data_IF_661504448449
#
_entry.id   IF_661504448449
#
_cell.length_a   1.000
_cell.length_b   1.000
_cell.length_c   1.000
_cell.angle_alpha   90.00
_cell.angle_beta   90.00
_cell.angle_gamma   90.00
#
_symmetry.space_group_name_H-M   'P 1'
#
loop_
_entity.id
_entity.type
_entity.pdbx_description
1 polymer ?
#
# COMPACT_ATOMS: atom_id res chain seq x y z
N UNK A 1 13.13 2.71 16.08
CA UNK A 1 13.81 1.63 16.35
C UNK A 1 13.53 0.53 15.54
N UNK A 2 14.22 0.01 14.11
CA UNK A 2 14.10 -1.42 13.26
C UNK A 2 14.00 -2.40 14.17
N UNK A 3 13.44 -2.95 14.01
CA UNK A 3 13.65 -4.42 14.26
C UNK A 3 13.70 -5.70 13.13
N UNK A 4 14.37 -6.90 13.11
CA UNK A 4 14.40 -7.87 11.88
C UNK A 4 12.96 -8.37 12.09
N UNK A 5 12.68 -8.82 10.83
CA UNK A 5 11.68 -9.72 10.59
C UNK A 5 11.91 -10.99 10.86
N UNK A 6 13.15 -11.51 11.13
CA UNK A 6 12.74 -12.99 12.01
C UNK A 6 12.87 -12.85 13.51
N UNK A 7 13.14 -11.55 14.04
CA UNK A 7 12.84 -10.81 15.68
C UNK A 7 11.07 -10.76 15.48
N UNK A 8 10.45 -10.22 14.85
CA UNK A 8 8.88 -10.25 14.74
C UNK A 8 8.52 -11.75 14.39
N UNK A 9 8.88 -12.81 13.84
CA UNK A 9 8.08 -14.19 13.49
C UNK A 9 8.52 -14.61 15.05
N UNK A 10 9.69 -14.89 15.51
CA UNK A 10 9.88 -15.13 16.93
C UNK A 10 9.49 -15.00 17.85
N UNK A 11 8.84 -13.61 17.91
CA UNK A 11 7.83 -13.05 19.35
C UNK A 11 6.76 -13.66 19.01
N UNK A 12 6.27 -13.30 17.59
CA UNK A 12 4.87 -14.02 17.29
C UNK A 12 4.53 -15.38 17.67
N UNK A 13 5.68 -16.10 17.61
CA UNK A 13 5.56 -17.38 17.34
C UNK A 13 5.58 -17.79 18.96
N UNK A 14 6.40 -17.12 19.72
CA UNK A 14 6.65 -17.27 21.14
C UNK A 14 4.97 -16.52 21.70
N UNK A 15 4.32 -16.21 21.73
CA UNK A 15 3.11 -15.78 21.83
C UNK A 15 3.80 -13.82 23.05
N UNK A 16 4.73 -13.49 22.69
CA UNK A 16 5.25 -12.47 23.00
C UNK A 16 4.79 -11.32 22.95
N UNK A 17 4.57 -10.36 24.02
CA UNK A 17 3.42 -8.89 23.49
C UNK A 17 4.68 -8.22 22.94
N UNK A 18 4.12 -8.25 21.38
CA UNK A 18 4.62 -7.30 20.29
C UNK A 18 3.00 -6.34 19.82
N UNK A 19 2.92 -5.09 19.28
CA UNK A 19 1.84 -4.23 19.05
C UNK A 19 2.28 -4.39 17.63
N UNK A 20 1.56 -5.52 16.80
CA UNK A 20 1.45 -5.84 15.35
C UNK A 20 1.13 -4.65 14.58
N UNK A 21 0.55 -3.51 15.36
CA UNK A 21 -0.40 -2.30 15.02
C UNK A 21 0.29 -1.24 14.23
N UNK A 22 1.41 -1.36 15.56
CA UNK A 22 2.99 -0.48 15.90
C UNK A 22 3.64 -0.69 14.63
N UNK A 23 3.83 -2.02 14.64
CA UNK A 23 4.87 -2.96 13.64
C UNK A 23 4.59 -2.63 11.97
N UNK A 24 3.37 -2.32 11.68
CA UNK A 24 2.37 -2.28 10.49
C UNK A 24 2.77 -0.73 10.25
N UNK A 25 2.88 -0.09 11.39
CA UNK A 25 2.85 1.55 10.77
C UNK A 25 4.55 2.04 10.35
N UNK A 26 5.25 1.41 11.13
CA UNK A 26 6.49 1.99 11.69
C UNK A 26 7.62 1.30 11.35
N UNK A 27 7.42 -0.22 10.93
CA UNK A 27 8.27 -1.16 10.33
C UNK A 27 8.80 -0.74 9.04
N UNK A 28 9.99 -0.79 8.10
CA UNK A 28 10.27 -0.85 7.02
C UNK A 28 10.37 -2.73 6.89
N UNK A 29 9.11 -3.37 6.42
CA UNK A 29 9.36 -4.56 5.73
C UNK A 29 9.42 -5.37 4.42
N UNK A 30 9.79 -6.12 4.14
CA UNK A 30 10.09 -6.70 2.52
C UNK A 30 8.92 -6.93 2.08
N UNK A 31 8.76 -6.98 0.91
CA UNK A 31 7.51 -7.30 0.01
C UNK A 31 7.04 -8.79 0.39
N UNK A 32 7.98 -9.82 0.38
CA UNK A 32 8.16 -10.94 0.87
C UNK A 32 7.13 -11.29 2.08
N UNK A 33 7.96 -10.59 2.95
CA UNK A 33 7.45 -10.45 4.23
C UNK A 33 5.60 -10.29 4.78
N UNK A 34 5.78 -8.80 4.13
CA UNK A 34 4.51 -8.02 4.16
C UNK A 34 3.19 -9.18 3.61
N UNK A 35 3.45 -9.90 2.39
CA UNK A 35 2.50 -10.72 1.78
C UNK A 35 2.49 -12.46 2.54
N UNK A 36 3.47 -12.52 2.86
CA UNK A 36 3.38 -14.16 3.93
C UNK A 36 3.03 -13.84 4.99
N UNK A 37 2.98 -12.53 6.03
CA UNK A 37 2.78 -12.77 7.08
C UNK A 37 1.38 -11.51 7.28
N UNK A 38 0.51 -11.75 6.32
CA UNK A 38 -0.58 -10.79 5.68
C UNK A 38 -1.88 -10.94 6.87
N UNK A 39 -1.99 -12.36 7.30
CA UNK A 39 -3.01 -12.30 8.68
C UNK A 39 -2.60 -11.78 10.38
N UNK A 40 -1.01 -11.49 10.09
CA UNK A 40 -0.42 -10.84 11.28
C UNK A 40 -0.19 -9.28 11.32
N UNK A 41 -0.27 -8.83 10.06
CA UNK A 41 0.34 -7.62 9.95
C UNK A 41 -1.31 -6.70 10.13
N UNK A 42 -1.35 -5.42 10.21
CA UNK A 42 -2.49 -4.50 10.34
C UNK A 42 -2.27 -3.85 8.36
N UNK A 43 -3.02 -4.08 7.61
CA UNK A 43 -2.82 -3.98 6.46
C UNK A 43 -3.47 -2.68 6.17
N UNK A 44 -4.59 -2.10 6.88
CA UNK A 44 -4.66 -0.66 6.51
C UNK A 44 -3.57 -0.02 7.00
N UNK A 45 -3.00 0.02 8.07
CA UNK A 45 -2.04 0.79 8.70
C UNK A 45 -1.10 0.99 7.24
N UNK A 46 -0.60 -0.28 7.19
CA UNK A 46 0.90 -0.73 5.94
C UNK A 46 0.13 0.17 4.65
N UNK A 47 -0.67 0.33 4.15
CA UNK A 47 -2.03 0.99 3.02
C UNK A 47 -1.69 2.51 3.28
N UNK A 48 -2.09 2.71 4.51
CA UNK A 48 -2.11 4.25 4.83
C UNK A 48 -1.03 4.89 5.06
N UNK A 49 0.07 4.45 5.74
CA UNK A 49 1.33 5.60 6.36
C UNK A 49 2.35 4.46 5.95
N UNK A 50 2.52 3.38 5.05
CA UNK A 50 4.10 3.09 4.24
C UNK A 50 3.65 3.53 3.16
N UNK A 51 5.29 3.61 2.51
CA UNK A 51 5.09 3.93 1.27
C UNK A 51 5.72 3.02 0.27
N UNK A 52 4.73 2.06 -0.10
CA UNK A 52 4.82 0.69 -1.32
C UNK A 52 5.96 1.51 -2.59
N UNK A 53 6.53 0.23 -2.96
CA UNK A 53 6.68 -0.05 -4.20
C UNK A 53 6.02 0.38 -5.53
N UNK A 54 5.85 1.09 -6.51
CA UNK A 54 5.24 0.75 -7.66
C UNK A 54 5.29 -0.62 -8.17
N UNK A 55 5.98 -1.54 -8.43
CA UNK A 55 6.31 -2.53 -8.50
C UNK A 55 5.85 -3.72 -7.52
N UNK A 56 5.73 -3.22 -6.27
CA UNK A 56 4.85 -4.13 -5.49
C UNK A 56 3.22 -3.79 -5.77
N UNK A 57 3.21 -2.51 -5.99
CA UNK A 57 1.60 -2.42 -6.06
C UNK A 57 1.07 -3.39 -7.24
N UNK A 58 1.85 -3.05 -8.18
CA UNK A 58 1.86 -3.56 -10.11
C UNK A 58 1.69 -4.85 -9.49
N UNK A 59 2.18 -5.74 -9.15
CA UNK A 59 2.37 -7.09 -8.90
C UNK A 59 1.21 -7.93 -7.86
N UNK A 60 1.22 -7.23 -7.14
CA UNK A 60 -0.06 -7.49 -5.95
C UNK A 60 -1.16 -6.77 -6.34
N UNK A 61 -1.24 -5.96 -6.86
CA UNK A 61 -2.72 -5.19 -6.87
C UNK A 61 -4.14 -5.77 -6.29
N UNK A 62 -4.38 -6.67 -6.62
CA UNK A 62 -5.66 -7.73 -6.41
C UNK A 62 -5.58 -8.22 -5.00
N UNK A 63 -4.66 -8.15 -4.29
CA UNK A 63 -4.57 -8.17 -2.80
C UNK A 63 -4.52 -7.41 -2.08
N UNK A 64 -4.72 -6.00 -2.48
CA UNK A 64 -4.68 -4.42 -1.72
C UNK A 64 -5.95 -3.77 -1.97
N UNK A 65 -6.24 -3.13 -0.89
CA UNK A 65 -7.49 -2.29 -0.75
C UNK A 65 -7.00 -1.52 -1.63
N UNK A 66 -7.50 -1.07 -3.15
CA UNK A 66 -7.32 0.31 -4.36
C UNK A 66 -8.11 1.03 -4.10
N UNK A 67 -9.03 1.63 -2.71
CA UNK A 67 -9.31 2.68 -2.37
C UNK A 67 -8.48 3.01 -1.81
N UNK A 68 -7.74 2.79 -0.73
CA UNK A 68 -6.84 3.36 0.70
C UNK A 68 -5.37 3.22 -0.60
N UNK A 69 -5.38 2.50 -1.69
CA UNK A 69 -4.28 2.77 -2.43
C UNK A 69 -4.51 4.09 -3.08
N UNK A 70 -5.31 4.46 -3.38
CA UNK A 70 -5.70 5.92 -4.65
C UNK A 70 -6.07 7.06 -3.46
N UNK A 71 -6.19 6.89 -2.30
CA UNK A 71 -6.33 7.64 -0.91
C UNK A 71 -5.15 8.23 -0.98
N UNK A 72 -3.80 7.36 -0.25
CA UNK A 72 -3.15 7.70 0.53
C UNK A 72 -1.37 7.25 0.18
N UNK A 73 -1.17 6.48 -1.29
CA UNK A 73 -0.14 6.12 -1.69
C UNK A 73 0.31 7.28 -2.91
N UNK A 74 1.70 7.51 -2.37
CA UNK A 74 1.59 8.44 -3.67
C UNK A 74 1.55 7.86 -5.38
N UNK A 75 1.51 7.79 -5.80
CA UNK A 75 1.06 7.11 -7.20
C UNK A 75 2.18 7.78 -8.53
N UNK A 76 3.17 6.74 -8.85
CA UNK A 76 3.36 6.96 -10.08
C UNK A 76 2.57 7.63 -11.53
N UNK A 77 3.04 7.96 -12.75
CA UNK A 77 2.12 7.75 -13.37
C UNK A 77 2.10 6.48 -14.23
N UNK A 78 3.50 5.15 -14.03
CA UNK A 78 3.33 4.21 -14.39
C UNK A 78 2.63 3.57 -13.64
N UNK A 79 2.20 3.70 -12.57
CA UNK A 79 1.22 3.16 -11.77
C UNK A 79 -0.29 3.44 -11.82
N UNK A 80 -0.26 4.53 -12.34
CA UNK A 80 -2.03 5.50 -12.55
C UNK A 80 -1.92 4.68 -13.86
N UNK A 81 -1.56 4.72 -14.75
CA UNK A 81 -1.68 3.62 -16.38
C UNK A 81 -1.78 2.53 -16.15
N UNK A 82 -1.17 2.09 -15.69
CA UNK A 82 -1.07 0.25 -15.43
C UNK A 82 -2.38 -0.17 -14.62
N UNK A 83 -2.61 0.56 -13.68
CA UNK A 83 -3.68 -0.02 -13.08
C UNK A 83 -5.28 0.64 -13.29
N UNK A 84 -5.11 1.73 -13.51
CA UNK A 84 -6.07 2.68 -14.12
C UNK A 84 -7.56 1.92 -14.49
N UNK A 85 -7.94 0.87 -14.51
CA UNK A 85 -9.15 0.19 -14.08
C UNK A 85 -9.88 -0.15 -13.14
N UNK A 86 -8.77 -0.51 -12.34
CA UNK A 86 -8.86 -0.94 -10.73
C UNK A 86 -9.01 -0.11 -9.88
N UNK A 87 -8.36 1.23 -10.47
CA UNK A 87 -7.86 2.51 -9.31
C UNK A 87 -9.76 3.39 -8.69
N UNK A 88 -9.40 3.78 -7.22
CA UNK A 88 -10.50 4.47 -7.10
C UNK A 88 -10.17 5.73 -7.49
N UNK A 89 -10.80 6.42 -9.05
CA UNK A 89 -10.48 7.37 -9.43
C UNK A 89 -11.73 8.63 -8.50
N UNK A 90 -12.39 8.40 -7.68
CA UNK A 90 -12.73 9.51 -7.22
C UNK A 90 -12.01 9.49 -5.63
N UNK A 91 -11.30 8.58 -5.56
CA UNK A 91 -10.62 8.80 -4.27
C UNK A 91 -9.25 9.57 -4.19
N UNK A 92 -8.68 9.25 -5.92
CA UNK A 92 -7.33 9.51 -6.18
C UNK A 92 -7.52 11.47 -6.77
N UNK A 93 -8.77 11.40 -7.47
CA UNK A 93 -8.94 13.19 -7.40
C UNK A 93 -9.12 13.93 -6.58
N UNK A 94 -9.54 13.44 -5.10
CA UNK A 94 -9.71 14.20 -3.71
C UNK A 94 -8.42 13.97 -3.20
N UNK A 95 -7.43 13.24 -3.39
CA UNK A 95 -6.82 12.95 -2.43
C UNK A 95 -5.16 13.61 -3.25
N UNK A 96 -5.25 13.23 -4.06
CA UNK A 96 -4.12 13.24 -5.29
C UNK A 96 -3.74 14.09 -6.31
N UNK A 97 -2.72 15.01 -6.34
CA UNK A 97 -2.66 16.25 -7.48
C UNK A 97 -2.10 15.22 -8.46
N UNK A 98 -2.62 15.17 -9.42
CA UNK A 98 -2.82 14.25 -10.77
C UNK A 98 -1.86 15.94 -11.72
N UNK A 99 -0.56 15.32 -12.76
CA UNK A 99 -0.77 16.47 -13.53
C UNK A 99 -1.56 16.29 -14.89
N UNK A 100 -1.33 17.84 -16.01
CA UNK A 100 -2.34 17.72 -16.70
C UNK A 100 -2.37 16.72 -17.94
N UNK A 101 -0.87 15.85 -18.35
CA UNK A 101 -0.81 14.88 -18.98
C UNK A 101 -2.08 13.57 -18.56
N UNK A 102 -1.55 13.51 -17.30
CA UNK A 102 -2.37 12.52 -16.77
C UNK A 102 -3.87 12.24 -16.59
N UNK A 103 -4.43 13.91 -16.21
CA UNK A 103 -5.91 14.47 -16.53
C UNK A 103 -6.40 14.20 -18.04
N UNK A 104 -5.93 14.52 -19.11
CA UNK A 104 -6.27 14.42 -20.53
C UNK A 104 -6.64 13.28 -20.80
N UNK A 105 -5.20 12.32 -20.75
CA UNK A 105 -5.36 10.39 -21.15
C UNK A 105 -6.84 10.02 -20.36
N UNK A 106 -7.12 10.76 -19.10
CA UNK A 106 -8.05 9.71 -18.39
C UNK A 106 -9.23 10.86 -17.75
N UNK A 107 -9.78 11.89 -19.23
CA UNK A 107 -10.54 12.50 -18.87
C UNK A 107 -11.87 11.74 -18.81
N UNK A 108 -12.02 10.58 -19.37
CA UNK A 108 -13.28 9.80 -19.52
C UNK A 108 -13.59 9.66 -17.53
N UNK A 109 -12.72 9.37 -16.61
CA UNK A 109 -12.78 9.32 -15.46
C UNK A 109 -13.44 10.32 -14.22
N UNK A 110 -13.00 11.62 -15.15
CA UNK A 110 -13.46 12.81 -14.07
C UNK A 110 -15.04 12.79 -14.23
N UNK A 111 -15.79 12.35 -13.53
CA UNK A 111 -17.78 12.33 -13.08
C UNK A 111 -17.73 13.39 -12.26
#
# INVERSE_FOLDING_TARGET
MQISENFIRQCFSRGDPIDMSLISEFQSLSSSFTIESKPLLDWKKILEYQKLRDGFLIDHYNLLDMTLISRHQVLSSTVIERLSDVLDWNELFKHQSLNHTLLATHIDKIT
#
